data_IF_046532999458
#
_entry.id   IF_046532999458
#
_cell.length_a   1.000
_cell.length_b   1.000
_cell.length_c   1.000
_cell.angle_alpha   90.00
_cell.angle_beta   90.00
_cell.angle_gamma   90.00
#
_symmetry.space_group_name_H-M   'P 1'
#
loop_
_entity.id
_entity.type
_entity.pdbx_description
1 polymer ?
#
# COMPACT_ATOMS: atom_id res chain seq x y z
N UNK A 1 -21.18 -45.64 67.26
CA UNK A 1 -21.41 -46.04 65.67
C UNK A 1 -21.23 -44.56 65.07
N UNK A 2 -20.05 -44.10 64.27
CA UNK A 2 -19.33 -43.00 64.08
C UNK A 2 -19.18 -43.11 62.65
N UNK A 3 -20.20 -42.30 61.90
CA UNK A 3 -20.42 -42.05 60.38
C UNK A 3 -19.17 -40.87 59.93
N UNK A 4 -18.10 -41.29 59.17
CA UNK A 4 -17.40 -40.70 58.72
C UNK A 4 -17.52 -40.13 57.26
N UNK A 5 -18.26 -38.63 57.22
CA UNK A 5 -17.96 -38.25 55.69
C UNK A 5 -16.97 -37.36 55.66
N UNK A 6 -16.92 -38.11 54.27
CA UNK A 6 -15.46 -37.58 53.48
C UNK A 6 -15.53 -36.18 52.79
N UNK A 7 -15.99 -35.43 52.71
CA UNK A 7 -15.79 -34.17 51.76
C UNK A 7 -14.40 -34.38 50.92
N UNK A 8 -15.30 -34.59 49.60
CA UNK A 8 -14.14 -34.33 48.11
C UNK A 8 -14.16 -33.54 47.66
N UNK A 9 -12.96 -32.22 47.86
CA UNK A 9 -12.77 -31.16 47.06
C UNK A 9 -12.16 -31.33 45.70
N UNK A 10 -13.05 -31.09 45.11
CA UNK A 10 -12.84 -30.77 43.63
C UNK A 10 -12.21 -29.65 42.74
N UNK A 11 -10.81 -29.85 42.92
CA UNK A 11 -10.24 -28.84 42.50
C UNK A 11 -10.26 -28.06 40.97
N UNK A 12 -10.80 -27.41 40.82
CA UNK A 12 -11.38 -26.95 39.35
C UNK A 12 -10.19 -26.03 38.96
N UNK A 13 -9.42 -26.58 38.13
CA UNK A 13 -8.08 -25.99 37.18
C UNK A 13 -8.61 -25.12 36.71
N UNK A 14 -8.55 -24.03 36.62
CA UNK A 14 -8.92 -22.95 35.45
C UNK A 14 -8.18 -22.82 34.13
N UNK A 15 -7.66 -23.66 33.27
CA UNK A 15 -7.18 -23.63 32.24
C UNK A 15 -7.07 -21.93 31.41
N UNK A 16 -6.17 -21.42 32.13
CA UNK A 16 -5.92 -19.78 31.14
C UNK A 16 -5.35 -20.25 29.97
N UNK A 17 -5.89 -19.98 28.65
CA UNK A 17 -5.40 -20.03 27.24
C UNK A 17 -5.21 -18.67 27.38
N UNK A 18 -3.40 -18.79 26.57
CA UNK A 18 -3.13 -17.26 26.43
C UNK A 18 -3.66 -17.05 25.03
N UNK A 19 -4.75 -15.91 24.95
CA UNK A 19 -4.89 -15.27 23.88
C UNK A 19 -3.82 -14.55 23.73
N UNK A 20 -3.10 -15.10 22.09
CA UNK A 20 -2.30 -14.82 21.74
C UNK A 20 -2.86 -13.48 20.42
N UNK A 21 -3.57 -12.26 20.85
CA UNK A 21 -3.81 -11.10 20.24
C UNK A 21 -2.52 -10.93 19.21
N UNK A 22 -2.83 -11.55 18.20
CA UNK A 22 -2.23 -11.33 16.81
C UNK A 22 -1.68 -10.43 16.86
N UNK A 23 -0.29 -9.91 17.17
CA UNK A 23 0.43 -8.74 16.62
C UNK A 23 0.49 -8.62 15.38
N UNK A 24 -0.15 -7.77 14.89
CA UNK A 24 0.03 -7.60 13.44
C UNK A 24 1.19 -7.60 12.90
N UNK A 25 2.15 -7.77 12.53
CA UNK A 25 3.44 -7.64 13.03
C UNK A 25 3.54 -6.23 11.40
N UNK A 26 4.33 -5.01 12.40
CA UNK A 26 4.67 -3.85 11.64
C UNK A 26 5.55 -4.36 10.85
N UNK A 27 5.52 -4.99 9.63
CA UNK A 27 6.27 -5.31 8.74
C UNK A 27 6.24 -4.59 7.58
N UNK A 28 7.52 -4.20 6.81
CA UNK A 28 6.99 -3.76 5.29
C UNK A 28 6.13 -5.02 4.47
N UNK A 29 5.68 -4.87 3.22
CA UNK A 29 5.23 -6.28 2.48
C UNK A 29 6.55 -5.51 0.98
N UNK A 30 7.63 -6.89 0.97
CA UNK A 30 8.34 -6.82 -0.05
C UNK A 30 8.25 -7.61 -1.16
N UNK A 31 7.31 -8.94 -0.54
CA UNK A 31 6.92 -10.19 -1.88
C UNK A 31 5.62 -9.88 -2.67
N UNK A 32 5.35 -8.36 -3.25
CA UNK A 32 4.42 -8.05 -4.11
C UNK A 32 4.83 -8.78 -5.69
N UNK A 33 3.97 -9.23 -6.05
CA UNK A 33 3.88 -9.30 -8.30
C UNK A 33 4.42 -8.12 -8.77
N UNK A 34 5.22 -7.95 -9.34
CA UNK A 34 5.96 -6.81 -9.84
C UNK A 34 5.66 -6.66 -11.25
N UNK A 35 5.68 -5.38 -12.20
CA UNK A 35 5.22 -5.43 -13.28
C UNK A 35 6.25 -3.86 -13.90
N UNK A 36 6.19 -4.14 -15.21
CA UNK A 36 7.50 -3.03 -15.79
C UNK A 36 6.43 -2.21 -16.48
N UNK A 37 6.86 -0.73 -15.34
CA UNK A 37 5.97 0.60 -16.13
C UNK A 37 7.20 1.36 -17.30
N UNK A 38 6.77 2.46 -18.22
CA UNK A 38 7.17 3.05 -18.55
C UNK A 38 6.39 4.76 -18.67
N UNK A 39 7.65 5.63 -18.96
CA UNK A 39 7.19 6.84 -18.84
C UNK A 39 8.25 7.69 -19.66
N UNK A 40 7.99 8.10 -20.82
CA UNK A 40 8.91 8.38 -21.81
C UNK A 40 9.67 7.96 -22.11
N UNK A 41 11.39 8.52 -21.95
CA UNK A 41 12.51 7.37 -21.66
C UNK A 41 12.37 6.18 -20.44
N UNK A 42 12.05 6.41 -19.39
CA UNK A 42 12.02 5.85 -18.39
C UNK A 42 11.45 5.02 -17.76
N UNK A 43 11.95 3.81 -17.41
CA UNK A 43 11.56 2.39 -17.13
C UNK A 43 11.41 2.58 -15.47
N UNK A 44 10.48 1.94 -14.76
CA UNK A 44 10.10 1.59 -13.59
C UNK A 44 9.61 -0.21 -13.39
N UNK A 45 10.25 -0.32 -12.40
CA UNK A 45 10.00 -1.74 -11.93
C UNK A 45 8.97 -1.34 -10.29
N UNK A 46 7.93 -1.89 -10.71
CA UNK A 46 6.62 -1.36 -9.91
C UNK A 46 6.43 -2.93 -8.98
N UNK A 47 6.31 -2.62 -7.75
CA UNK A 47 5.46 -3.81 -7.17
C UNK A 47 3.82 -3.59 -7.51
N UNK A 48 3.02 -4.42 -7.65
CA UNK A 48 1.38 -4.18 -7.36
C UNK A 48 0.86 -4.61 -5.99
N UNK A 49 0.18 -3.48 -5.90
CA UNK A 49 -0.07 -3.37 -4.51
C UNK A 49 -2.42 -3.49 -4.82
N UNK A 50 -2.64 -4.73 -5.16
CA UNK A 50 -4.17 -4.79 -6.08
C UNK A 50 -5.39 -5.66 -4.97
N UNK A 51 -4.83 -6.08 -3.74
CA UNK A 51 -5.76 -6.52 -2.64
C UNK A 51 -6.16 -5.33 -1.88
N UNK A 52 -7.49 -5.31 -1.06
CA UNK A 52 -7.62 -4.10 0.16
C UNK A 52 -6.33 -3.81 1.04
N UNK A 53 -6.18 -5.46 1.22
CA UNK A 53 -4.84 -5.54 2.42
C UNK A 53 -3.55 -4.89 1.84
N UNK A 54 -2.94 -5.28 0.45
CA UNK A 54 -2.19 -4.75 0.29
C UNK A 54 -1.87 -3.21 -0.32
N UNK A 55 -3.33 -2.76 -0.56
CA UNK A 55 -3.38 -1.32 -0.88
C UNK A 55 -3.23 -0.53 0.74
N UNK A 56 -3.77 -1.02 1.35
CA UNK A 56 -3.54 -0.14 2.62
C UNK A 56 -2.37 -0.50 3.50
N UNK A 57 -1.18 -1.57 3.29
CA UNK A 57 -0.29 -1.68 3.85
C UNK A 57 0.99 -0.23 3.21
N UNK A 58 0.68 -0.60 1.27
CA UNK A 58 1.37 0.25 0.56
C UNK A 58 2.67 -0.14 0.96
N UNK A 59 3.59 1.10 1.05
CA UNK A 59 5.10 1.51 0.84
C UNK A 59 5.76 1.48 2.98
N UNK A 60 4.19 1.25 3.77
CA UNK A 60 4.52 1.06 5.37
C UNK A 60 5.82 0.30 5.76
N UNK A 61 6.35 1.14 6.65
CA UNK A 61 7.52 0.31 7.17
C UNK A 61 8.98 0.11 6.52
N UNK A 62 9.05 0.62 5.39
CA UNK A 62 9.73 0.22 4.20
C UNK A 62 10.94 1.88 5.11
N UNK A 63 12.06 1.34 4.82
CA UNK A 63 12.99 2.07 5.26
C UNK A 63 14.15 2.59 3.83
N UNK A 64 13.66 1.75 2.98
CA UNK A 64 14.63 2.04 1.86
C UNK A 64 13.81 1.77 1.06
N UNK A 65 13.84 2.62 -0.76
CA UNK A 65 13.38 1.65 -1.81
C UNK A 65 14.21 2.62 -2.86
N UNK A 66 14.80 1.51 -3.74
CA UNK A 66 15.75 2.11 -5.09
C UNK A 66 14.81 2.75 -6.32
N UNK A 67 15.73 4.13 -6.66
CA UNK A 67 15.40 5.16 -7.30
C UNK A 67 14.65 4.61 -8.14
N UNK A 68 14.99 3.30 -9.72
CA UNK A 68 14.08 3.14 -10.59
C UNK A 68 13.03 2.47 -10.18
N UNK A 69 12.82 2.18 -8.74
CA UNK A 69 11.78 1.34 -8.02
C UNK A 69 10.30 2.24 -7.84
N UNK A 70 9.01 1.50 -7.46
CA UNK A 70 7.67 1.96 -6.86
C UNK A 70 6.90 1.49 -6.85
N UNK A 71 5.89 1.51 -6.29
CA UNK A 71 4.50 0.79 -5.96
C UNK A 71 3.13 1.47 -6.61
N UNK A 72 2.87 0.41 -7.92
CA UNK A 72 1.35 1.16 -8.19
C UNK A 72 -0.09 0.34 -7.48
N UNK A 73 -0.90 1.03 -7.01
CA UNK A 73 -1.54 0.82 -6.67
C UNK A 73 -2.83 0.31 -7.79
N UNK A 74 -3.41 -0.50 -7.72
CA UNK A 74 -4.57 -1.16 -8.62
C UNK A 74 -5.72 -0.87 -7.88
N UNK A 75 -7.01 -0.48 -8.65
CA UNK A 75 -8.54 -0.46 -7.73
C UNK A 75 -9.35 -1.12 -8.95
N UNK A 76 -10.59 -1.72 -8.58
CA UNK A 76 -11.30 -2.46 -9.11
C UNK A 76 -11.85 -1.35 -10.18
N UNK A 77 -12.42 -0.48 -9.71
CA UNK A 77 -13.07 0.97 -10.02
C UNK A 77 -12.66 2.27 -9.88
N UNK A 78 -12.52 3.06 -10.63
CA UNK A 78 -11.84 4.54 -11.24
C UNK A 78 -13.20 5.00 -9.95
N UNK A 79 -12.58 5.72 -8.93
CA UNK A 79 -13.30 6.60 -7.90
C UNK A 79 -12.29 7.57 -7.65
N UNK A 80 -12.94 8.82 -6.68
CA UNK A 80 -11.35 9.50 -6.00
C UNK A 80 -10.73 8.73 -4.45
N UNK A 81 -9.06 8.66 -5.31
CA UNK A 81 -8.52 7.81 -4.63
C UNK A 81 -7.76 9.04 -3.45
N UNK A 82 -7.67 8.57 -2.27
CA UNK A 82 -7.03 9.03 -1.42
C UNK A 82 -6.10 9.03 -0.60
N UNK A 83 -4.97 8.97 -0.29
CA UNK A 83 -3.53 8.44 -0.11
C UNK A 83 -3.33 9.22 1.35
N UNK A 84 -2.55 8.65 2.46
CA UNK A 84 -1.59 9.35 3.64
C UNK A 84 -0.72 8.49 3.70
N UNK A 85 0.41 9.11 4.76
CA UNK A 85 1.52 8.53 4.88
C UNK A 85 1.61 7.80 6.46
N UNK A 86 0.83 7.44 7.38
CA UNK A 86 0.84 6.78 8.49
C UNK A 86 1.23 5.78 8.22
N UNK A 87 2.26 5.36 9.09
CA UNK A 87 3.40 4.78 9.16
C UNK A 87 4.56 4.36 7.82
N UNK A 88 4.29 5.29 7.24
CA UNK A 88 5.57 5.47 5.66
C UNK A 88 6.64 6.03 6.10
N UNK A 89 7.71 5.80 5.99
CA UNK A 89 8.94 6.43 6.47
C UNK A 89 9.48 6.82 5.31
N UNK A 90 9.50 6.97 4.34
CA UNK A 90 9.61 7.37 2.94
C UNK A 90 9.11 8.09 2.42
N UNK A 91 10.00 9.42 2.54
CA UNK A 91 9.27 10.56 1.56
C UNK A 91 8.68 10.25 0.06
N UNK A 92 7.44 10.35 -0.02
CA UNK A 92 6.96 9.76 -1.51
C UNK A 92 6.02 10.96 -2.38
N UNK A 93 6.22 10.39 -3.49
CA UNK A 93 5.03 11.50 -4.70
C UNK A 93 4.08 10.77 -5.24
N UNK A 94 2.81 10.59 -5.01
CA UNK A 94 2.12 10.01 -5.64
C UNK A 94 1.56 10.62 -7.19
N UNK A 95 1.84 9.64 -8.21
CA UNK A 95 0.86 10.01 -9.14
C UNK A 95 -0.54 9.37 -9.30
N UNK A 96 -1.53 10.25 -9.54
CA UNK A 96 -2.77 10.04 -9.92
C UNK A 96 -2.89 9.37 -11.42
N UNK A 97 -3.54 8.33 -11.56
CA UNK A 97 -3.19 7.77 -12.85
C UNK A 97 -4.64 7.12 -13.91
N UNK A 98 -5.26 7.72 -14.75
CA UNK A 98 -6.46 7.27 -15.22
C UNK A 98 -6.25 6.04 -16.24
N UNK A 99 -7.05 5.29 -16.53
CA UNK A 99 -7.44 3.81 -17.29
C UNK A 99 -6.69 4.13 -18.47
N UNK A 100 -6.06 5.25 -19.34
CA UNK A 100 -5.71 5.40 -20.30
C UNK A 100 -3.97 5.55 -20.63
N UNK A 101 -3.84 5.33 -18.84
CA UNK A 101 -1.96 5.83 -18.51
C UNK A 101 -1.82 6.81 -17.70
N UNK A 102 -2.75 8.35 -18.55
CA UNK A 102 -2.55 9.38 -18.31
C UNK A 102 -2.56 9.78 -16.27
N UNK A 103 -1.20 10.82 -16.50
CA UNK A 103 -1.13 11.17 -15.00
C UNK A 103 -2.35 12.16 -15.29
N UNK A 104 -2.75 12.69 -13.99
CA UNK A 104 -4.00 13.25 -13.52
C UNK A 104 -3.29 14.33 -12.86
N UNK A 105 -2.87 14.34 -11.38
CA UNK A 105 -2.23 15.05 -10.82
C UNK A 105 -0.98 14.74 -10.12
N UNK A 106 -0.17 14.81 -9.65
CA UNK A 106 0.99 14.52 -8.75
C UNK A 106 0.89 15.44 -7.74
N UNK A 107 1.45 14.18 -6.19
CA UNK A 107 1.61 15.06 -4.82
C UNK A 107 2.54 15.10 -4.01
N UNK A 108 3.17 15.04 -3.69
CA UNK A 108 4.26 15.48 -3.22
C UNK A 108 3.64 15.25 -1.56
N UNK A 109 4.51 13.80 -0.76
CA UNK A 109 3.83 13.44 0.70
C UNK A 109 5.00 13.32 1.39
N UNK A 110 4.79 14.05 2.70
CA UNK A 110 5.62 13.71 3.91
C UNK A 110 5.74 12.72 4.64
N UNK A 111 6.58 12.38 4.99
CA UNK A 111 7.04 10.90 5.80
C UNK A 111 5.74 11.18 7.29
N UNK A 112 5.19 10.31 7.97
CA UNK A 112 4.55 9.84 9.04
C UNK A 112 3.40 11.06 9.11
N UNK A 113 3.20 11.34 8.05
CA UNK A 113 1.76 12.24 7.91
C UNK A 113 0.51 12.04 7.79
N UNK A 114 -0.51 12.26 8.58
CA UNK A 114 -2.76 11.70 8.39
C UNK A 114 -3.05 12.16 7.27
N UNK A 115 -2.37 13.63 6.36
CA UNK A 115 -3.14 14.53 5.49
C UNK A 115 -3.63 13.69 4.48
N UNK A 116 -4.82 13.80 4.24
CA UNK A 116 -5.43 13.26 2.73
C UNK A 116 -4.72 13.82 1.67
N UNK A 117 -4.16 12.72 0.72
CA UNK A 117 -3.90 13.36 -0.34
C UNK A 117 -4.76 12.77 -1.67
N UNK A 118 -5.19 13.17 -2.62
CA UNK A 118 -6.74 12.83 -3.28
C UNK A 118 -6.19 13.51 -4.86
N UNK A 119 -7.15 12.56 -5.30
CA UNK A 119 -7.04 12.66 -6.99
C UNK A 119 -7.96 13.51 -7.36
N UNK A 120 -7.43 14.29 -8.40
CA UNK A 120 -8.32 15.51 -9.11
C UNK A 120 -9.76 15.01 -9.70
N UNK A 121 -9.44 13.70 -10.10
CA UNK A 121 -10.49 12.99 -10.95
C UNK A 121 -10.48 11.38 -10.83
N UNK A 122 -11.76 10.65 -10.90
CA UNK A 122 -11.68 9.79 -10.55
C UNK A 122 -10.72 8.65 -11.29
N UNK A 123 -9.75 8.08 -10.71
CA UNK A 123 -8.60 7.11 -11.07
C UNK A 123 -8.84 5.52 -10.76
N UNK A 124 -8.40 4.90 -11.17
CA UNK A 124 -8.49 3.37 -10.97
C UNK A 124 -7.02 2.81 -11.27
N UNK A 125 -5.75 4.00 -10.84
CA UNK A 125 -3.97 3.97 -10.52
C UNK A 125 -3.75 4.75 -9.77
N UNK A 126 -2.94 4.61 -8.84
CA UNK A 126 -2.08 5.44 -8.25
C UNK A 126 -0.16 4.83 -8.39
N UNK A 127 0.65 5.59 -8.89
CA UNK A 127 1.96 5.35 -8.54
C UNK A 127 3.01 5.90 -7.81
N UNK A 128 3.30 5.30 -6.84
CA UNK A 128 4.21 6.06 -5.86
C UNK A 128 5.38 5.85 -5.87
N UNK A 129 6.24 6.68 -6.03
CA UNK A 129 7.60 7.05 -6.27
C UNK A 129 8.55 7.65 -5.09
N UNK A 130 9.57 7.50 -5.18
CA UNK A 130 10.43 8.31 -4.26
C UNK A 130 10.49 9.59 -4.62
N UNK A 131 10.19 10.75 -3.53
CA UNK A 131 9.64 12.28 -3.61
C UNK A 131 11.06 12.62 -5.09
N UNK A 132 10.44 13.79 -5.17
CA UNK A 132 11.12 14.05 -6.78
C UNK A 132 11.53 13.43 -7.88
N UNK A 133 11.68 12.07 -7.67
CA UNK A 133 11.31 11.28 -8.91
C UNK A 133 10.74 11.84 -9.86
N UNK A 134 9.52 12.28 -10.31
CA UNK A 134 8.90 12.85 -11.20
C UNK A 134 9.46 14.23 -11.74
N UNK A 135 9.91 15.16 -10.76
CA UNK A 135 10.19 16.19 -10.95
C UNK A 135 11.54 16.53 -11.82
N UNK A 136 12.62 15.53 -11.44
CA UNK A 136 14.32 15.36 -11.48
C UNK A 136 14.20 14.76 -13.29
N UNK A 137 13.21 14.12 -13.76
CA UNK A 137 12.62 13.48 -15.20
C UNK A 137 11.81 14.78 -15.50
N UNK A 138 11.01 15.70 -15.46
CA UNK A 138 10.69 16.78 -15.92
C UNK A 138 9.24 15.62 -16.53
N UNK A 139 9.03 15.06 -15.71
CA UNK A 139 7.37 14.66 -15.80
C UNK A 139 6.39 15.00 -15.11
N UNK A 140 5.63 15.62 -15.75
CA UNK A 140 4.29 16.50 -15.26
C UNK A 140 3.29 16.03 -15.36
N UNK A 141 1.68 16.18 -14.76
CA UNK A 141 0.24 16.38 -15.09
C UNK A 141 0.22 15.68 -16.41
N UNK A 142 -0.65 15.05 -16.82
CA UNK A 142 -0.75 14.74 -18.85
C UNK A 142 0.28 13.82 -19.66
N UNK A 143 1.40 13.69 -18.64
CA UNK A 143 2.66 12.35 -18.94
C UNK A 143 1.68 11.18 -19.09
N UNK A 144 1.93 10.30 -20.02
CA UNK A 144 1.50 8.83 -20.11
C UNK A 144 2.51 8.06 -19.39
N UNK A 145 1.79 6.90 -18.68
CA UNK A 145 2.29 5.82 -18.36
C UNK A 145 1.65 4.54 -19.39
N UNK A 146 2.99 4.11 -19.75
CA UNK A 146 2.84 3.11 -20.29
C UNK A 146 3.55 1.30 -19.22
N UNK A 147 2.65 0.56 -20.50
CA UNK A 147 3.10 -0.99 -19.59
C UNK A 147 1.63 -1.51 -20.01
N UNK A 148 1.69 -3.00 -19.39
CA UNK A 148 0.29 -4.31 -19.83
C UNK A 148 -0.94 -3.42 -19.05
N UNK A 149 -0.66 -2.75 -17.71
CA UNK A 149 -1.56 -2.47 -17.40
C UNK A 149 -2.25 -1.37 -17.68
N UNK A 150 -2.15 -0.60 -18.60
CA UNK A 150 -2.69 -0.10 -19.68
C UNK A 150 -2.85 -0.19 -21.08
N UNK A 151 -2.59 -1.29 -21.67
CA UNK A 151 -2.73 -1.98 -23.11
C UNK A 151 -4.07 -2.52 -23.26
N UNK A 152 -5.27 -3.01 -22.01
CA UNK A 152 -5.75 -3.59 -22.00
C UNK A 152 -7.26 -2.66 -21.90
N UNK A 153 -6.98 -1.35 -22.38
CA UNK A 153 -8.26 -0.50 -22.83
C UNK A 153 -8.80 -0.02 -23.95
N UNK A 154 -8.16 -1.25 -24.56
CA UNK A 154 -8.27 -1.06 -26.22
C UNK A 154 -9.48 -1.74 -26.74
N UNK A 155 -10.49 -1.95 -25.75
CA UNK A 155 -11.67 -2.69 -26.96
C UNK A 155 -13.09 -2.07 -26.51
#
# INVERSE_FOLDING_TARGET
MFQRLAALLLLSTSFVMPTHAQQQQQQPQTDLARTQLSVGLYKIDTQIAQTSQQREIGLMFRKTMPQAEGMIFVFEQPATQCFWMRNTLLPLTAAFVADDGRIVNLVDMQPLTENSHCSEEPVRYVLEMNQGWFAKKNIKKGAKLGGELFSATKR
#
